data_IF_416943688157
#
_entry.id   IF_416943688157
#
_cell.length_a   1.000
_cell.length_b   1.000
_cell.length_c   1.000
_cell.angle_alpha   90.00
_cell.angle_beta   90.00
_cell.angle_gamma   90.00
#
_symmetry.space_group_name_H-M   'P 1'
#
loop_
_entity.id
_entity.type
_entity.pdbx_description
1 polymer ?
#
# COMPACT_ATOMS: atom_id res chain seq x y z
N UNK A 1 -15.75 -14.76 3.66
CA UNK A 1 -15.33 -13.41 3.46
C UNK A 1 -14.49 -13.51 2.36
N UNK A 2 -13.86 -12.82 1.53
CA UNK A 2 -12.57 -12.88 1.14
C UNK A 2 -11.33 -11.89 1.45
N UNK A 3 -10.43 -12.61 1.00
CA UNK A 3 -9.33 -12.54 1.43
C UNK A 3 -8.16 -12.38 0.52
N UNK A 4 -7.40 -11.25 0.66
CA UNK A 4 -5.93 -10.76 -0.18
C UNK A 4 -4.87 -11.42 0.43
N UNK A 5 -3.47 -11.38 -0.54
CA UNK A 5 -2.03 -11.58 0.71
C UNK A 5 -1.35 -10.52 -0.22
N UNK A 6 -1.19 -9.32 0.32
CA UNK A 6 0.04 -8.94 -0.11
C UNK A 6 1.39 -9.57 0.17
N UNK A 7 2.17 -9.81 -0.74
CA UNK A 7 3.49 -9.79 -0.57
C UNK A 7 4.64 -8.78 -0.88
N UNK A 8 5.49 -8.52 -0.30
CA UNK A 8 6.36 -7.49 -0.43
C UNK A 8 7.35 -8.33 -1.24
N UNK A 9 8.08 -7.75 -2.39
CA UNK A 9 8.70 -8.57 -3.05
C UNK A 9 10.56 -7.49 -3.17
N UNK A 10 10.42 -6.24 -2.95
CA UNK A 10 11.54 -5.23 -3.11
C UNK A 10 11.05 -4.33 -2.00
N UNK A 11 12.18 -3.73 -1.47
CA UNK A 11 12.41 -3.11 -0.17
C UNK A 11 14.27 -2.42 -0.39
N UNK A 12 13.41 -0.72 -1.20
CA UNK A 12 15.02 0.42 -1.37
C UNK A 12 14.55 1.23 -1.01
N UNK A 13 15.15 2.36 -1.61
CA UNK A 13 15.12 4.03 -0.95
C UNK A 13 14.08 4.24 -1.40
N UNK A 14 13.53 3.97 -2.51
CA UNK A 14 12.40 4.80 -3.29
C UNK A 14 11.06 4.13 -2.58
N UNK A 15 10.73 3.40 -1.78
CA UNK A 15 9.76 2.21 -1.11
C UNK A 15 9.70 0.59 -0.86
N UNK A 16 8.84 0.11 -0.13
CA UNK A 16 8.63 -0.84 -0.48
C UNK A 16 7.26 -1.18 -1.29
N UNK A 17 7.82 -1.92 -2.34
CA UNK A 17 6.87 -2.89 -3.32
C UNK A 17 6.55 -4.30 -3.41
N UNK A 18 5.22 -4.13 -3.30
CA UNK A 18 4.54 -5.72 -3.34
C UNK A 18 3.35 -6.19 -4.30
N UNK A 19 3.20 -7.22 -4.43
CA UNK A 19 2.32 -7.97 -5.15
C UNK A 19 0.91 -7.85 -4.82
N UNK A 20 -0.25 -7.79 -4.67
CA UNK A 20 -1.56 -8.18 -3.98
C UNK A 20 -1.82 -9.54 -4.84
N UNK A 21 -2.28 -10.50 -3.82
CA UNK A 21 -2.78 -11.25 -4.70
C UNK A 21 -4.60 -12.18 -4.00
N UNK A 22 -5.07 -12.57 -5.37
CA UNK A 22 -6.15 -13.02 -5.07
C UNK A 22 -6.35 -14.45 -4.69
N UNK A 23 -5.88 -15.38 -4.00
CA UNK A 23 -5.71 -16.81 -3.74
C UNK A 23 -4.00 -16.48 -4.48
N UNK A 24 -4.26 -18.12 -5.47
CA UNK A 24 -2.91 -17.65 -6.34
C UNK A 24 -2.50 -16.95 -7.32
N UNK A 25 -3.88 -15.85 -7.53
CA UNK A 25 -3.64 -14.96 -8.88
C UNK A 25 -2.95 -13.56 -8.16
N UNK A 26 -1.96 -13.14 -9.48
CA UNK A 26 -1.45 -11.53 -9.48
C UNK A 26 -2.40 -10.73 -9.37
N UNK A 27 -3.01 -9.77 -8.82
CA UNK A 27 -4.04 -9.19 -8.81
C UNK A 27 -3.43 -7.90 -8.96
N UNK A 28 -2.84 -7.09 -8.63
CA UNK A 28 -2.72 -5.49 -8.23
C UNK A 28 -1.12 -5.61 -7.62
N UNK A 29 0.00 -4.15 -8.10
CA UNK A 29 1.07 -3.90 -7.90
C UNK A 29 0.84 -3.10 -6.61
N UNK A 30 1.53 -3.01 -5.72
CA UNK A 30 1.80 -1.84 -4.91
C UNK A 30 2.60 -1.51 -4.40
N UNK A 31 2.69 -0.54 -3.70
CA UNK A 31 3.95 0.72 -3.59
C UNK A 31 3.68 1.19 -1.98
N UNK A 32 4.66 0.79 -1.10
CA UNK A 32 4.24 1.85 0.40
C UNK A 32 5.38 2.52 0.46
N UNK A 33 5.49 2.90 1.93
CA UNK A 33 6.85 3.49 2.19
C UNK A 33 7.55 2.50 2.97
N UNK A 34 9.00 2.64 2.80
CA UNK A 34 10.10 2.22 3.47
C UNK A 34 9.80 1.72 4.93
N UNK A 35 10.05 0.54 5.43
CA UNK A 35 9.85 0.16 6.70
C UNK A 35 10.61 0.95 7.61
N UNK A 36 10.07 1.66 8.44
CA UNK A 36 10.64 2.55 9.75
C UNK A 36 10.11 2.69 11.08
N UNK A 37 9.73 1.48 11.80
CA UNK A 37 9.46 0.65 13.05
C UNK A 37 7.91 1.35 13.14
N UNK A 38 7.32 0.99 12.08
CA UNK A 38 5.80 1.32 11.83
C UNK A 38 5.57 2.70 12.73
N UNK A 39 6.41 4.10 12.47
CA UNK A 39 6.39 5.20 12.46
C UNK A 39 5.36 6.19 11.72
N UNK A 40 4.40 6.53 12.35
CA UNK A 40 3.78 7.59 11.74
C UNK A 40 3.65 8.53 10.70
N UNK A 41 2.96 8.09 9.63
CA UNK A 41 3.38 9.34 8.09
C UNK A 41 4.35 8.60 7.16
N UNK A 42 5.31 7.78 8.05
CA UNK A 42 6.83 7.78 7.61
C UNK A 42 6.48 6.00 7.10
N UNK A 43 6.28 5.02 7.61
CA UNK A 43 6.68 3.92 7.34
C UNK A 43 4.95 3.19 6.93
N UNK A 44 5.46 2.12 6.15
CA UNK A 44 4.76 1.04 5.75
C UNK A 44 4.37 0.28 6.95
N UNK A 45 3.05 -0.12 7.07
CA UNK A 45 2.68 -0.94 8.37
C UNK A 45 3.02 -2.53 8.54
N UNK A 46 2.71 -2.56 9.86
CA UNK A 46 3.76 -4.06 10.27
C UNK A 46 2.90 -5.12 9.49
N UNK A 47 3.87 -6.20 9.17
CA UNK A 47 3.64 -7.52 8.84
C UNK A 47 2.34 -8.39 9.93
N UNK A 48 1.34 -8.78 8.78
CA UNK A 48 0.44 -9.20 9.90
C UNK A 48 -1.10 -9.45 9.40
N UNK A 49 -2.39 -10.20 9.86
CA UNK A 49 -3.30 -10.34 9.29
C UNK A 49 -4.40 -8.87 10.05
N UNK A 50 -4.93 -8.21 8.77
CA UNK A 50 -5.70 -7.42 9.06
C UNK A 50 -7.43 -7.44 8.20
N UNK A 51 -8.55 -7.00 9.39
CA UNK A 51 -9.12 -6.65 8.42
C UNK A 51 -9.61 -5.23 7.63
N UNK A 52 -10.41 -5.57 6.19
CA UNK A 52 -10.22 -4.68 5.86
C UNK A 52 -11.55 -4.15 5.90
N UNK A 53 -12.10 -2.82 5.57
CA UNK A 53 -13.26 -2.34 5.62
C UNK A 53 -13.71 -1.25 4.85
N UNK A 54 -14.81 -1.73 3.40
CA UNK A 54 -15.22 -0.42 2.58
C UNK A 54 -15.28 0.85 3.26
N UNK A 55 -14.84 1.91 2.69
CA UNK A 55 -14.93 3.24 3.28
C UNK A 55 -15.02 4.46 2.42
N UNK A 56 -15.66 5.45 2.34
CA UNK A 56 -15.42 6.68 1.41
C UNK A 56 -14.60 7.67 1.91
N UNK A 57 -13.31 7.45 1.47
CA UNK A 57 -12.52 8.66 1.60
C UNK A 57 -13.11 9.80 1.22
N UNK A 58 -12.53 11.26 1.95
CA UNK A 58 -12.72 12.72 1.54
C UNK A 58 -12.15 12.67 0.09
N UNK A 59 -10.73 11.93 0.05
CA UNK A 59 -9.84 12.47 -1.16
C UNK A 59 -9.72 11.47 -1.88
N UNK A 60 -10.38 9.77 -1.86
CA UNK A 60 -10.00 9.15 -2.86
C UNK A 60 -11.30 8.91 -2.95
N UNK A 61 -12.64 8.73 -2.40
CA UNK A 61 -13.79 8.22 -2.41
C UNK A 61 -13.52 7.01 -2.03
N UNK A 62 -14.51 5.96 -2.85
CA UNK A 62 -14.63 4.37 -2.38
C UNK A 62 -13.73 3.79 -2.44
N UNK A 63 -13.08 3.75 -1.42
CA UNK A 63 -11.80 2.70 -1.43
C UNK A 63 -11.88 1.54 0.02
N UNK A 64 -10.99 0.93 0.32
CA UNK A 64 -10.70 -0.07 1.73
C UNK A 64 -9.75 0.72 2.59
N UNK A 65 -9.98 0.59 4.29
CA UNK A 65 -9.29 1.11 5.06
C UNK A 65 -9.02 -0.39 5.78
N UNK A 66 -7.76 -0.27 5.98
CA UNK A 66 -6.88 -1.54 6.82
C UNK A 66 -7.21 -0.93 8.59
N UNK A 67 -7.91 -1.84 8.74
CA UNK A 67 -8.15 -1.18 10.28
C UNK A 67 -7.63 -2.18 11.72
N UNK A 68 -7.49 -1.64 12.52
CA UNK A 68 -6.75 -1.85 13.93
C UNK A 68 -5.34 -1.95 13.46
N UNK A 69 -4.73 -1.30 12.49
CA UNK A 69 -3.38 -1.30 12.56
C UNK A 69 -2.61 -0.36 13.95
N UNK A 70 -1.55 -1.17 14.68
CA UNK A 70 -0.99 -0.88 15.95
C UNK A 70 -0.56 0.53 15.95
N UNK A 71 -0.80 1.65 16.15
CA UNK A 71 -0.79 2.99 16.83
C UNK A 71 -1.05 3.52 15.46
N UNK A 72 -1.57 3.02 14.26
CA UNK A 72 -1.85 3.91 12.88
C UNK A 72 -3.34 3.76 12.65
N UNK A 73 -3.94 4.77 12.22
CA UNK A 73 -5.41 4.90 11.76
C UNK A 73 -5.28 5.63 9.54
N UNK A 74 -6.53 5.26 9.19
CA UNK A 74 -6.40 5.77 7.86
C UNK A 74 -5.84 5.11 7.07
N UNK A 75 -4.93 3.73 7.38
CA UNK A 75 -4.13 3.31 6.47
C UNK A 75 -5.32 2.34 5.31
N UNK A 76 -4.98 3.73 4.00
CA UNK A 76 -5.87 3.25 2.84
C UNK A 76 -5.20 2.82 2.07
N UNK A 77 -6.08 1.98 1.42
CA UNK A 77 -5.65 0.99 -0.28
C UNK A 77 -5.87 2.99 -1.35
N UNK A 78 -5.19 3.31 -2.45
CA UNK A 78 -5.41 4.09 -2.75
C UNK A 78 -4.08 4.51 -4.44
N UNK A 79 -4.65 5.49 -5.21
CA UNK A 79 -3.91 5.94 -6.22
C UNK A 79 -2.89 6.55 -5.93
N UNK A 80 -1.87 6.55 -6.39
CA UNK A 80 -0.76 7.29 -6.65
C UNK A 80 1.00 6.38 -7.05
N UNK A 81 1.74 7.28 -7.28
CA UNK A 81 2.69 6.87 -8.23
C UNK A 81 4.24 6.53 -7.13
N UNK A 82 4.50 7.47 -6.42
CA UNK A 82 5.65 7.18 -5.89
C UNK A 82 5.52 7.01 -4.08
N UNK A 83 6.39 6.65 -3.40
CA UNK A 83 6.02 6.44 -2.05
C UNK A 83 5.53 7.73 -1.08
N UNK A 84 6.27 8.97 -2.26
CA UNK A 84 6.07 10.69 -1.22
C UNK A 84 3.92 10.57 -1.12
N UNK A 85 3.51 9.54 -2.47
CA UNK A 85 2.38 10.20 -2.46
C UNK A 85 1.23 9.74 -1.13
N UNK A 86 2.10 8.59 -0.66
CA UNK A 86 1.74 7.51 0.62
C UNK A 86 2.15 8.32 1.97
N UNK A 87 1.04 8.41 2.43
CA UNK A 87 1.71 8.89 4.24
C UNK A 87 1.54 7.58 5.32
N UNK A 88 2.41 6.25 4.74
CA UNK A 88 1.87 5.06 5.16
C UNK A 88 0.64 4.13 4.63
N UNK A 89 0.13 5.02 3.96
CA UNK A 89 -0.84 4.09 3.14
C UNK A 89 -0.37 3.10 2.07
N UNK A 90 -1.61 2.23 1.03
CA UNK A 90 -0.64 1.11 0.03
C UNK A 90 -1.21 1.47 -0.69
N UNK A 91 -0.27 2.23 -1.71
CA UNK A 91 -0.41 2.82 -3.43
C UNK A 91 -0.50 1.55 -4.32
N UNK A 92 -1.50 1.79 -5.19
CA UNK A 92 -2.09 0.23 -6.13
C UNK A 92 -1.75 1.11 -7.70
N UNK A 93 -1.52 -0.16 -8.54
CA UNK A 93 -1.14 0.40 -9.76
C UNK A 93 -1.04 -1.36 -10.92
N UNK A 94 -0.73 -1.14 -11.87
CA UNK A 94 -0.56 -1.85 -12.53
C UNK A 94 1.03 -2.63 -13.51
N UNK A 95 1.64 -1.70 -13.16
CA UNK A 95 3.01 -1.81 -13.75
C UNK A 95 4.51 -1.15 -12.61
N UNK A 96 4.99 -1.95 -12.66
CA UNK A 96 6.35 -1.07 -11.89
C UNK A 96 7.25 -0.41 -12.99
N UNK A 97 7.46 0.79 -12.50
CA UNK A 97 8.12 1.94 -13.95
C UNK A 97 9.27 2.93 -13.24
N UNK A 98 9.58 4.05 -13.62
CA UNK A 98 9.92 5.15 -13.02
C UNK A 98 9.26 6.40 -13.42
N UNK A 99 9.11 7.10 -12.45
CA UNK A 99 8.52 8.74 -12.59
C UNK A 99 8.92 9.35 -12.09
N UNK A 100 9.31 10.93 -12.40
CA UNK A 100 10.13 11.70 -12.41
C UNK A 100 11.51 11.24 -11.48
N UNK A 101 12.59 10.18 -12.17
CA UNK A 101 13.68 9.49 -11.62
C UNK A 101 13.51 8.72 -10.18
N UNK A 102 12.94 8.43 -9.87
CA UNK A 102 12.24 7.69 -8.90
C UNK A 102 11.35 6.24 -9.49
N UNK A 103 11.57 4.91 -8.57
CA UNK A 103 11.21 3.75 -8.85
C UNK A 103 9.73 3.91 -8.38
N UNK A 104 8.78 3.82 -9.06
CA UNK A 104 6.84 4.19 -9.31
C UNK A 104 6.48 2.59 -9.50
N UNK A 105 4.86 2.68 -9.00
CA UNK A 105 3.91 1.65 -9.37
C UNK A 105 2.97 2.95 -10.27
N UNK A 106 2.50 2.56 -11.66
CA UNK A 106 1.91 3.10 -12.43
C UNK A 106 0.72 2.49 -12.78
N UNK A 107 -0.39 3.11 -13.57
CA UNK A 107 -1.44 2.98 -13.91
C UNK A 107 -1.61 2.85 -15.32
#
# INVERSE_FOLDING_TARGET
MKALKLIRVAYIKDGTFGVLFDEETPFCLTLEREWKDNRKGESCIPIGTYSCKRVISPKFGNTFEVCNVPGRSHILFHKGNLEDDSHGCILTGEEYGKYKNKVAVLS
#
